data_IF_896526724535
#
_entry.id   IF_896526724535
#
_cell.length_a   1.000
_cell.length_b   1.000
_cell.length_c   1.000
_cell.angle_alpha   90.00
_cell.angle_beta   90.00
_cell.angle_gamma   90.00
#
_symmetry.space_group_name_H-M   'P 1'
#
loop_
_entity.id
_entity.type
_entity.pdbx_description
1 polymer ?
#
# COMPACT_ATOMS: atom_id res chain seq x y z
N UNK A 1 22.43 -38.57 -56.30
CA UNK A 1 23.00 -39.00 -55.69
C UNK A 1 23.22 -38.40 -54.29
N UNK A 2 23.07 -38.74 -52.93
CA UNK A 2 23.73 -38.38 -52.19
C UNK A 2 23.34 -37.25 -50.90
N UNK A 3 22.89 -37.04 -50.26
CA UNK A 3 23.25 -36.02 -49.17
C UNK A 3 22.74 -35.12 -49.21
N UNK A 4 21.77 -34.71 -48.07
CA UNK A 4 21.21 -34.77 -46.49
C UNK A 4 19.68 -34.07 -46.10
N UNK A 5 19.05 -34.94 -45.85
CA UNK A 5 18.42 -34.17 -44.75
C UNK A 5 18.50 -33.65 -43.73
N UNK A 6 17.77 -32.51 -42.79
CA UNK A 6 17.70 -32.94 -41.54
C UNK A 6 16.89 -31.52 -41.22
N UNK A 7 15.28 -31.50 -40.61
CA UNK A 7 14.65 -30.65 -39.86
C UNK A 7 13.92 -29.51 -39.66
N UNK A 8 12.67 -29.70 -40.43
CA UNK A 8 11.81 -28.98 -39.96
C UNK A 8 11.66 -29.76 -37.87
N UNK A 9 11.54 -28.63 -37.05
CA UNK A 9 10.94 -28.28 -35.78
C UNK A 9 11.92 -27.23 -35.19
N UNK A 10 11.25 -25.94 -35.44
CA UNK A 10 11.70 -24.79 -34.49
C UNK A 10 10.65 -23.67 -34.33
N UNK A 11 9.31 -24.06 -34.05
CA UNK A 11 8.47 -22.92 -33.61
C UNK A 11 7.58 -24.13 -32.26
N UNK A 12 7.99 -23.96 -31.00
CA UNK A 12 7.86 -24.30 -29.91
C UNK A 12 8.75 -23.88 -29.15
N UNK A 13 9.72 -23.00 -28.37
CA UNK A 13 10.31 -22.84 -27.38
C UNK A 13 10.68 -21.35 -27.27
N UNK A 14 9.55 -20.41 -26.89
CA UNK A 14 9.80 -18.59 -26.46
C UNK A 14 8.71 -18.78 -25.56
N UNK A 15 8.84 -19.38 -24.69
CA UNK A 15 8.04 -18.99 -22.98
C UNK A 15 9.23 -18.76 -22.47
N UNK A 16 9.83 -17.44 -22.02
CA UNK A 16 10.75 -16.30 -21.82
C UNK A 16 10.41 -17.05 -20.05
N UNK A 17 11.38 -17.88 -19.62
CA UNK A 17 12.26 -18.03 -18.61
C UNK A 17 12.16 -16.75 -17.70
N UNK A 18 11.24 -16.55 -17.26
CA UNK A 18 11.41 -15.30 -16.19
C UNK A 18 11.09 -15.62 -14.65
N UNK A 19 10.95 -16.84 -14.61
CA UNK A 19 11.31 -17.84 -12.97
C UNK A 19 12.74 -17.40 -12.89
N UNK A 20 13.97 -17.52 -13.64
CA UNK A 20 15.14 -17.77 -13.43
C UNK A 20 16.18 -16.21 -13.59
N UNK A 21 15.46 -15.52 -13.52
CA UNK A 21 16.30 -14.01 -13.37
C UNK A 21 15.78 -13.30 -12.12
N UNK A 22 14.42 -12.84 -11.62
CA UNK A 22 13.69 -12.59 -10.41
C UNK A 22 14.48 -13.05 -9.50
N UNK A 23 15.02 -14.30 -9.49
CA UNK A 23 15.78 -15.56 -8.12
C UNK A 23 17.30 -15.22 -8.17
N UNK A 24 18.01 -14.44 -8.83
CA UNK A 24 19.91 -14.90 -8.56
C UNK A 24 19.82 -13.47 -7.64
N UNK A 25 19.32 -12.63 -7.52
CA UNK A 25 20.19 -11.59 -6.43
C UNK A 25 19.52 -11.62 -4.97
N UNK A 26 19.48 -12.89 -4.15
CA UNK A 26 18.62 -12.81 -3.07
C UNK A 26 19.36 -14.22 -2.07
N UNK A 27 20.84 -15.00 -2.85
CA UNK A 27 21.12 -16.05 -1.92
C UNK A 27 21.72 -15.29 -0.68
N UNK A 28 22.47 -13.65 -0.81
CA UNK A 28 23.21 -13.64 0.09
C UNK A 28 23.45 -13.19 1.24
N UNK A 29 21.96 -12.74 1.45
CA UNK A 29 21.35 -12.48 2.84
C UNK A 29 21.00 -13.17 3.73
N UNK A 30 20.67 -14.52 3.56
CA UNK A 30 20.04 -15.70 4.06
C UNK A 30 21.43 -16.18 5.47
N UNK A 31 22.50 -15.49 5.61
CA UNK A 31 23.57 -15.88 5.86
C UNK A 31 23.79 -15.41 7.05
N UNK A 32 23.19 -14.36 7.30
CA UNK A 32 23.16 -13.47 8.86
C UNK A 32 22.45 -13.66 9.66
N UNK A 33 21.04 -14.32 9.83
CA UNK A 33 19.95 -14.17 10.63
C UNK A 33 20.01 -15.36 11.48
N UNK A 34 21.22 -16.45 11.01
CA UNK A 34 20.84 -17.84 11.60
C UNK A 34 21.52 -18.03 12.17
N UNK A 35 22.39 -17.04 13.08
CA UNK A 35 23.19 -17.39 14.80
C UNK A 35 22.49 -16.60 15.47
N UNK A 36 21.44 -17.04 15.94
CA UNK A 36 21.35 -16.43 17.61
C UNK A 36 20.95 -18.10 18.16
N UNK A 37 21.78 -18.27 18.70
CA UNK A 37 21.06 -19.71 19.70
C UNK A 37 20.37 -19.44 21.13
N UNK A 38 19.14 -19.91 21.19
CA UNK A 38 18.80 -20.28 22.15
C UNK A 38 17.98 -22.03 22.04
N UNK A 39 18.90 -22.54 22.87
CA UNK A 39 18.55 -23.94 23.35
C UNK A 39 17.79 -23.87 24.41
N UNK A 40 16.79 -24.56 24.60
CA UNK A 40 15.57 -25.31 25.76
C UNK A 40 15.66 -26.68 25.08
N UNK A 41 15.36 -27.37 25.89
CA UNK A 41 15.66 -29.28 25.89
C UNK A 41 14.33 -29.69 26.01
N UNK A 42 14.54 -30.81 25.04
CA UNK A 42 13.38 -31.48 24.94
C UNK A 42 13.02 -32.85 26.18
N UNK A 43 12.23 -32.62 27.21
CA UNK A 43 11.84 -34.19 27.50
C UNK A 43 10.84 -34.57 26.97
N UNK A 44 10.87 -35.70 26.72
CA UNK A 44 10.01 -36.93 26.11
C UNK A 44 9.31 -37.34 27.40
N UNK A 45 8.11 -37.52 27.69
CA UNK A 45 7.11 -38.74 28.83
C UNK A 45 5.49 -38.81 28.12
N UNK A 46 5.64 -39.94 27.81
CA UNK A 46 4.76 -40.91 27.36
C UNK A 46 3.72 -41.31 28.63
N UNK A 47 2.61 -41.22 28.43
CA UNK A 47 1.82 -42.02 29.01
C UNK A 47 0.03 -42.34 28.59
N UNK A 48 -0.43 -42.88 28.22
CA UNK A 48 -1.55 -43.10 27.50
C UNK A 48 -2.89 -43.03 28.79
N UNK A 49 -3.93 -42.31 28.78
CA UNK A 49 -4.76 -43.35 29.08
C UNK A 49 -6.05 -42.84 28.76
N UNK A 50 -7.51 -43.02 28.12
CA UNK A 50 -8.50 -42.55 27.21
C UNK A 50 -9.65 -43.36 28.91
N UNK A 51 -10.26 -41.72 29.11
CA UNK A 51 -11.90 -42.57 30.24
C UNK A 51 -13.07 -41.33 29.75
N UNK A 52 -13.82 -41.95 28.94
CA UNK A 52 -15.16 -41.42 28.62
C UNK A 52 -15.83 -41.32 30.34
N UNK A 53 -15.93 -40.10 31.03
CA UNK A 53 -17.37 -39.88 31.56
C UNK A 53 -18.04 -38.80 31.20
N UNK A 54 -19.44 -38.90 31.13
CA UNK A 54 -20.34 -38.18 30.73
C UNK A 54 -20.81 -37.02 32.23
N UNK A 55 -20.82 -36.09 32.02
CA UNK A 55 -21.45 -35.29 33.20
C UNK A 55 -22.27 -33.99 32.77
N UNK A 56 -22.87 -33.11 33.49
CA UNK A 56 -24.62 -33.22 33.15
C UNK A 56 -24.71 -31.66 32.59
N UNK A 57 -25.45 -31.12 31.98
CA UNK A 57 -26.04 -29.42 31.83
C UNK A 57 -26.11 -28.64 32.96
N UNK A 58 -25.53 -28.02 32.64
CA UNK A 58 -25.13 -26.66 33.59
C UNK A 58 -25.34 -25.53 32.98
N UNK A 59 -26.94 -24.68 32.98
CA UNK A 59 -26.67 -22.98 32.45
C UNK A 59 -25.46 -22.29 32.69
N UNK A 60 -25.01 -21.70 31.30
CA UNK A 60 -24.04 -20.95 31.71
C UNK A 60 -24.27 -19.82 31.10
N UNK A 61 -24.23 -18.33 31.70
CA UNK A 61 -24.55 -16.81 31.11
C UNK A 61 -23.76 -16.73 29.93
N UNK A 62 -24.34 -16.24 29.06
CA UNK A 62 -23.94 -15.43 27.95
C UNK A 62 -22.89 -14.67 28.54
N UNK A 63 -21.58 -15.20 28.56
CA UNK A 63 -20.36 -14.43 28.46
C UNK A 63 -20.65 -12.92 27.21
N UNK A 64 -20.92 -11.93 27.64
CA UNK A 64 -20.56 -11.01 26.64
C UNK A 64 -18.72 -10.71 26.63
N UNK A 65 -18.26 -11.72 25.93
CA UNK A 65 -16.76 -11.37 25.51
C UNK A 65 -17.10 -9.88 24.54
N UNK A 66 -16.14 -9.00 24.93
CA UNK A 66 -16.18 -7.60 24.07
C UNK A 66 -15.35 -7.93 23.02
N UNK A 67 -15.48 -7.85 22.15
CA UNK A 67 -15.02 -8.29 20.89
C UNK A 67 -13.53 -7.20 20.85
N UNK A 68 -12.43 -6.81 21.17
CA UNK A 68 -12.26 -5.89 21.12
C UNK A 68 -11.71 -5.32 19.81
N UNK A 69 -11.64 -3.77 19.01
CA UNK A 69 -12.23 -3.62 17.95
C UNK A 69 -10.52 -4.01 17.20
N UNK A 70 -10.76 -3.76 16.28
CA UNK A 70 -9.21 -3.59 15.05
C UNK A 70 -8.11 -2.53 15.41
N UNK A 71 -9.28 -1.21 15.71
CA UNK A 71 -8.30 -0.34 15.90
C UNK A 71 -7.64 -0.36 17.41
N UNK A 72 -8.53 -1.02 18.19
CA UNK A 72 -7.85 -1.29 19.83
C UNK A 72 -6.66 -2.71 19.65
N UNK A 73 -7.08 -3.43 18.90
CA UNK A 73 -5.92 -4.20 18.79
C UNK A 73 -4.55 -3.86 18.23
N UNK A 74 -4.81 -3.06 17.20
CA UNK A 74 -3.77 -2.10 16.76
C UNK A 74 -2.89 -1.12 17.57
N UNK A 75 -3.81 -0.42 18.38
CA UNK A 75 -3.24 0.65 19.65
C UNK A 75 -2.20 -0.64 20.71
N UNK A 76 -2.95 -2.02 21.29
CA UNK A 76 -2.12 -2.55 22.09
C UNK A 76 -0.91 -3.47 21.00
N UNK A 77 -0.93 -3.79 19.73
CA UNK A 77 0.28 -4.02 19.16
C UNK A 77 1.45 -3.25 18.54
N UNK A 78 0.71 -1.97 18.62
CA UNK A 78 1.81 -0.69 18.80
C UNK A 78 2.85 -0.30 19.86
N UNK A 79 1.68 -0.80 21.27
CA UNK A 79 2.31 0.02 22.65
C UNK A 79 3.19 -1.89 23.06
N UNK A 80 2.64 -2.64 22.34
CA UNK A 80 3.51 -3.92 22.49
C UNK A 80 5.19 -4.12 21.67
N UNK A 81 5.12 -3.04 20.60
CA UNK A 81 6.14 -3.29 19.73
C UNK A 81 7.21 -3.27 20.31
N UNK A 82 8.60 -4.25 19.65
CA UNK A 82 9.62 -4.34 20.01
C UNK A 82 10.73 -3.34 19.32
N UNK A 83 11.52 -2.90 20.20
CA UNK A 83 12.50 -2.30 19.29
C UNK A 83 13.48 -2.59 18.73
N UNK A 84 14.13 -2.80 17.93
CA UNK A 84 14.95 -3.09 17.13
C UNK A 84 16.12 -1.54 16.54
N UNK A 85 16.95 -1.37 17.10
CA UNK A 85 18.16 -0.19 17.11
C UNK A 85 18.97 -0.54 15.77
N UNK A 86 19.62 -1.81 16.46
CA UNK A 86 20.53 -2.39 15.11
C UNK A 86 20.14 -2.97 14.16
N UNK A 87 19.74 -3.04 13.69
CA UNK A 87 18.23 -3.47 12.34
C UNK A 87 18.26 -2.29 11.30
N UNK A 88 17.75 -1.18 12.20
CA UNK A 88 17.82 0.36 11.32
C UNK A 88 18.80 1.18 11.23
N UNK A 89 19.88 0.56 12.06
CA UNK A 89 20.98 1.30 11.83
C UNK A 89 21.76 0.77 10.87
N UNK A 90 21.57 -0.86 10.74
CA UNK A 90 21.78 -1.15 9.25
C UNK A 90 21.71 -0.99 8.40
N UNK A 91 20.56 -0.97 7.81
CA UNK A 91 20.12 -0.24 6.77
C UNK A 91 20.68 1.45 6.54
N UNK A 92 19.92 1.99 7.56
CA UNK A 92 20.36 3.36 7.52
C UNK A 92 22.27 3.60 6.46
N UNK A 93 23.04 2.45 7.16
CA UNK A 93 23.82 2.56 6.75
C UNK A 93 24.26 2.11 5.42
N UNK A 94 23.43 1.03 5.17
CA UNK A 94 23.43 0.49 3.59
C UNK A 94 23.01 1.92 2.68
N UNK A 95 21.50 2.57 2.80
CA UNK A 95 20.88 3.53 2.47
C UNK A 95 21.85 5.12 1.95
N UNK A 96 22.80 5.03 3.30
CA UNK A 96 23.64 6.31 3.48
C UNK A 96 24.91 6.21 2.15
N UNK A 97 24.90 4.83 1.82
CA UNK A 97 25.68 4.33 0.65
C UNK A 97 25.01 4.76 -0.77
N UNK A 98 23.66 4.60 -0.94
CA UNK A 98 23.02 4.66 -2.01
C UNK A 98 23.55 6.34 -2.83
N UNK A 99 23.87 6.45 -4.26
CA UNK A 99 23.41 7.24 -4.55
C UNK A 99 22.50 8.57 -5.09
N UNK A 100 22.67 9.74 -4.32
CA UNK A 100 21.74 10.55 -3.54
C UNK A 100 21.68 11.55 -4.35
N UNK A 101 20.44 12.62 -4.67
CA UNK A 101 20.37 13.77 -5.59
C UNK A 101 19.25 14.33 -4.42
N UNK A 102 19.19 15.97 -5.10
CA UNK A 102 18.27 16.80 -3.79
C UNK A 102 17.11 16.25 -4.80
N UNK A 103 16.15 16.42 -3.82
CA UNK A 103 14.59 15.95 -4.30
C UNK A 103 13.67 16.99 -4.60
N UNK A 104 12.47 16.60 -4.12
CA UNK A 104 11.36 17.96 -4.52
C UNK A 104 11.26 18.41 -2.97
N UNK A 105 11.06 17.63 -2.05
CA UNK A 105 11.30 18.46 -0.70
C UNK A 105 12.80 18.83 -0.05
N UNK A 106 12.79 19.51 1.03
CA UNK A 106 14.28 19.92 1.43
C UNK A 106 15.14 18.77 1.95
N UNK A 107 14.60 17.02 1.62
CA UNK A 107 15.06 16.27 1.87
C UNK A 107 15.96 15.37 0.51
N UNK A 108 17.44 14.93 0.73
CA UNK A 108 17.86 14.49 -0.55
C UNK A 108 17.24 13.10 -0.71
N UNK A 109 16.62 12.36 -1.75
CA UNK A 109 16.56 11.32 -2.16
C UNK A 109 17.78 10.47 -2.21
N UNK A 110 17.49 9.21 -1.90
CA UNK A 110 18.24 8.14 -2.29
C UNK A 110 17.76 7.66 -3.24
N UNK A 111 18.62 6.70 -4.27
CA UNK A 111 18.11 5.43 -5.04
C UNK A 111 18.39 4.15 -4.26
N UNK A 112 17.20 3.72 -4.02
CA UNK A 112 17.02 2.10 -3.90
C UNK A 112 18.14 1.90 -5.09
N UNK A 113 18.44 0.56 -4.58
CA UNK A 113 18.80 -0.56 -5.85
C UNK A 113 17.93 -1.21 -6.88
N UNK A 114 16.61 -1.53 -6.31
CA UNK A 114 15.69 -1.33 -7.06
C UNK A 114 14.82 -0.62 -8.08
N UNK A 115 15.50 1.21 -8.42
CA UNK A 115 15.68 2.07 -9.06
C UNK A 115 14.89 3.29 -8.95
N UNK A 116 13.87 3.16 -7.76
CA UNK A 116 12.82 3.86 -7.08
C UNK A 116 14.00 4.94 -6.29
N UNK A 117 13.14 5.80 -6.01
CA UNK A 117 14.21 7.29 -5.23
C UNK A 117 13.03 7.58 -3.84
N UNK A 118 13.42 7.59 -2.67
CA UNK A 118 12.86 8.35 -1.86
C UNK A 118 13.59 8.71 -0.68
N UNK A 119 13.23 9.71 0.86
CA UNK A 119 14.15 10.51 1.40
C UNK A 119 15.03 8.64 2.03
N UNK A 120 15.89 8.66 3.04
CA UNK A 120 16.29 7.91 3.83
C UNK A 120 15.65 7.54 4.35
N UNK A 121 14.40 7.73 5.36
CA UNK A 121 13.64 7.31 6.71
C UNK A 121 12.63 6.21 5.99
N UNK A 122 11.56 6.62 4.65
CA UNK A 122 10.79 5.65 4.34
C UNK A 122 11.65 4.27 3.92
N UNK A 123 12.67 4.23 3.00
CA UNK A 123 13.58 3.33 2.35
C UNK A 123 14.36 2.62 3.54
N UNK A 124 14.61 2.77 4.40
CA UNK A 124 14.99 2.11 5.94
C UNK A 124 13.51 1.22 6.25
N UNK A 125 12.14 2.36 6.38
CA UNK A 125 11.68 1.47 6.83
C UNK A 125 11.09 0.38 5.62
N UNK A 126 11.18 0.74 4.58
CA UNK A 126 10.67 -0.24 3.89
C UNK A 126 11.54 -1.95 3.90
N UNK A 127 12.71 -1.67 3.69
CA UNK A 127 13.97 -2.65 3.83
C UNK A 127 13.74 -3.55 5.22
N UNK A 128 13.56 -2.42 6.34
CA UNK A 128 12.77 -3.27 7.96
C UNK A 128 11.61 -4.12 6.93
N UNK A 129 10.52 -3.46 6.62
CA UNK A 129 9.28 -4.20 6.55
C UNK A 129 9.74 -5.51 5.60
N UNK A 130 10.36 -5.56 4.99
CA UNK A 130 10.70 -6.78 3.90
C UNK A 130 11.62 -7.51 4.39
N UNK A 131 12.13 -7.31 5.88
CA UNK A 131 12.80 -8.51 6.93
C UNK A 131 12.27 -8.68 7.85
N UNK A 132 10.77 -8.40 7.96
CA UNK A 132 10.66 -8.53 9.00
C UNK A 132 8.96 -8.25 8.90
N UNK A 133 8.45 -8.21 8.05
CA UNK A 133 6.69 -9.08 7.53
C UNK A 133 6.54 -9.93 6.89
N UNK A 134 5.58 -10.61 7.91
CA UNK A 134 4.69 -11.61 7.56
C UNK A 134 4.18 -11.68 7.11
N UNK A 135 2.84 -11.43 5.71
CA UNK A 135 2.38 -11.80 5.18
C UNK A 135 1.21 -12.77 5.04
N UNK A 136 0.25 -12.83 5.68
CA UNK A 136 -0.79 -14.25 5.72
C UNK A 136 -2.00 -13.78 4.18
N UNK A 137 -2.31 -14.91 4.12
CA UNK A 137 -3.43 -15.34 2.64
C UNK A 137 -4.57 -14.30 3.06
N UNK A 138 -5.34 -13.98 4.40
CA UNK A 138 -6.08 -12.69 4.30
C UNK A 138 -5.67 -11.58 4.15
N UNK A 139 -4.27 -10.75 4.22
CA UNK A 139 -4.19 -9.69 4.30
C UNK A 139 -4.12 -8.98 2.90
N UNK A 140 -4.58 -8.04 3.17
CA UNK A 140 -5.45 -6.83 1.75
C UNK A 140 -4.39 -5.45 1.88
N UNK A 141 -3.65 -5.47 1.04
CA UNK A 141 -2.57 -4.12 0.51
C UNK A 141 -3.07 -3.17 0.03
N UNK A 142 -3.28 -1.65 0.06
CA UNK A 142 -3.57 -1.20 -0.96
C UNK A 142 -2.29 -0.15 -1.09
N UNK A 143 -1.90 -0.58 -2.43
CA UNK A 143 -0.56 0.08 -3.14
C UNK A 143 -0.91 1.39 -3.97
N UNK A 144 -0.26 2.84 -3.91
CA UNK A 144 -0.44 3.76 -4.63
C UNK A 144 0.92 4.22 -4.88
N UNK A 145 0.48 5.35 -6.07
CA UNK A 145 2.17 6.17 -5.71
C UNK A 145 1.44 7.21 -4.59
N UNK A 146 1.82 8.44 -4.11
CA UNK A 146 1.65 9.38 -2.89
C UNK A 146 0.82 10.28 -4.16
N UNK A 147 -0.36 11.03 -3.21
CA UNK A 147 -1.34 11.68 -4.02
C UNK A 147 -1.86 10.38 -4.88
N UNK A 148 -2.42 9.64 -5.34
CA UNK A 148 -3.01 8.43 -6.52
C UNK A 148 -4.54 8.71 -6.18
N UNK A 149 -4.96 9.05 -4.94
CA UNK A 149 -6.10 8.27 -4.10
C UNK A 149 -5.97 7.20 -2.98
N UNK A 150 -5.25 7.86 -2.68
CA UNK A 150 -4.73 6.44 -1.12
C UNK A 150 -5.35 6.91 -0.48
N UNK A 151 -5.83 8.14 0.08
CA UNK A 151 -7.02 8.19 1.31
C UNK A 151 -8.38 8.13 1.00
N UNK A 152 -8.35 8.03 -0.21
CA UNK A 152 -10.23 7.77 -0.75
C UNK A 152 -10.35 6.06 -1.02
N UNK A 153 -9.23 5.82 -1.30
CA UNK A 153 -9.38 4.01 -1.98
C UNK A 153 -8.95 3.42 -0.31
N UNK A 154 -8.55 4.20 0.53
CA UNK A 154 -8.54 3.66 1.71
C UNK A 154 -9.86 3.43 2.76
N UNK A 155 -10.64 4.94 2.69
CA UNK A 155 -11.97 5.00 3.16
C UNK A 155 -12.57 3.81 2.79
N UNK A 156 -12.66 3.80 1.17
CA UNK A 156 -13.70 2.73 0.58
C UNK A 156 -13.20 1.50 1.08
N UNK A 157 -12.09 1.03 0.69
CA UNK A 157 -11.50 -0.63 1.41
C UNK A 157 -12.00 -0.41 3.01
N UNK A 158 -11.74 0.44 3.75
CA UNK A 158 -12.21 -0.13 5.05
C UNK A 158 -13.70 -0.02 5.42
N UNK A 159 -14.33 0.88 4.57
CA UNK A 159 -15.81 0.75 4.99
C UNK A 159 -16.54 -0.29 4.31
N UNK A 160 -16.21 -0.62 3.05
CA UNK A 160 -16.48 -1.98 2.64
C UNK A 160 -15.88 -3.18 3.42
N UNK A 161 -14.98 -3.40 4.10
CA UNK A 161 -14.49 -4.61 4.53
C UNK A 161 -14.92 -4.57 6.01
N UNK A 162 -15.35 -3.34 6.75
CA UNK A 162 -15.73 -3.81 8.08
C UNK A 162 -17.67 -2.90 8.15
N UNK A 163 -17.88 -2.96 6.90
CA UNK A 163 -19.39 -2.53 6.50
C UNK A 163 -20.18 -3.20 8.14
N UNK A 164 -20.11 -4.34 8.08
CA UNK A 164 -20.95 -5.09 9.02
C UNK A 164 -20.74 -5.15 10.65
N UNK A 165 -20.05 -4.45 11.19
CA UNK A 165 -18.99 -4.37 12.28
C UNK A 165 -19.46 -2.64 12.74
N UNK A 166 -19.27 -1.76 11.19
CA UNK A 166 -19.40 -0.26 11.38
C UNK A 166 -20.15 0.19 10.53
N UNK A 167 -21.38 -0.04 10.76
CA UNK A 167 -22.89 0.02 9.65
C UNK A 167 -22.36 2.25 9.21
N UNK A 168 -22.66 2.39 8.09
CA UNK A 168 -22.68 3.90 7.89
C UNK A 168 -22.82 4.95 8.40
N UNK A 169 -24.31 4.79 9.29
CA UNK A 169 -25.04 5.04 9.68
C UNK A 169 -24.72 5.35 11.42
N UNK A 170 -23.99 4.58 11.65
CA UNK A 170 -23.12 4.46 13.50
C UNK A 170 -23.09 5.70 13.57
N UNK A 171 -23.11 5.89 14.95
CA UNK A 171 -22.78 7.24 15.45
C UNK A 171 -21.05 7.09 16.09
N UNK A 172 -20.77 5.86 16.50
CA UNK A 172 -19.54 5.39 16.97
C UNK A 172 -19.03 5.23 15.83
N UNK A 173 -18.70 5.13 14.56
CA UNK A 173 -18.32 4.83 13.12
C UNK A 173 -16.89 5.50 12.85
N UNK A 174 -16.13 4.40 12.92
CA UNK A 174 -14.21 5.04 12.78
C UNK A 174 -14.19 6.60 12.67
N UNK A 175 -14.47 7.17 11.19
CA UNK A 175 -14.20 7.92 10.49
C UNK A 175 -14.37 9.39 11.42
N UNK A 176 -15.48 9.37 12.15
CA UNK A 176 -15.89 10.07 13.40
C UNK A 176 -14.96 10.41 14.33
N UNK A 177 -14.17 10.06 14.46
CA UNK A 177 -12.86 10.36 15.11
C UNK A 177 -11.32 9.95 14.84
N UNK A 178 -11.48 8.72 13.85
CA UNK A 178 -9.84 9.06 13.10
C UNK A 178 -9.93 8.60 11.73
N UNK A 179 -8.96 9.15 11.33
CA UNK A 179 -8.64 9.75 9.92
C UNK A 179 -9.13 8.18 9.11
N UNK A 180 -8.89 7.88 7.32
CA UNK A 180 -8.51 7.19 7.06
C UNK A 180 -6.97 6.42 7.04
N UNK A 181 -6.20 7.26 7.08
CA UNK A 181 -4.28 6.81 7.35
C UNK A 181 -4.29 5.88 8.43
N UNK A 182 -5.14 6.50 9.51
CA UNK A 182 -5.28 5.69 10.78
C UNK A 182 -5.91 4.35 10.85
N UNK A 183 -6.55 4.01 10.30
CA UNK A 183 -7.31 3.19 9.94
C UNK A 183 -7.07 1.91 9.25
N UNK A 184 -5.61 2.21 8.06
CA UNK A 184 -5.39 1.51 7.15
C UNK A 184 -3.63 2.21 7.20
N UNK A 185 -2.73 1.67 8.39
CA UNK A 185 -1.43 1.93 8.36
C UNK A 185 -0.32 1.63 7.02
N UNK A 186 0.55 2.79 6.74
CA UNK A 186 1.72 2.54 6.09
C UNK A 186 2.66 1.36 6.56
N UNK A 187 3.70 0.85 5.90
CA UNK A 187 4.01 -0.36 6.38
C UNK A 187 5.80 1.13 6.53
N UNK A 188 5.77 2.14 5.65
CA UNK A 188 6.84 2.75 5.72
C UNK A 188 7.32 3.85 6.29
N UNK A 189 5.81 4.42 6.64
CA UNK A 189 5.43 5.52 7.14
C UNK A 189 4.82 5.65 8.29
N UNK A 190 4.41 4.54 9.10
CA UNK A 190 3.49 4.25 10.24
C UNK A 190 4.32 2.86 10.82
N UNK A 191 3.64 2.12 10.14
CA UNK A 191 4.13 0.90 10.80
C UNK A 191 5.62 0.16 11.43
N UNK A 192 6.84 0.53 10.46
CA UNK A 192 8.19 -0.02 10.58
C UNK A 192 8.79 1.75 10.33
N UNK A 193 8.69 2.08 12.20
CA UNK A 193 8.98 3.60 11.56
C UNK A 193 9.75 3.59 13.23
N UNK A 194 10.43 4.55 13.18
CA UNK A 194 11.04 5.25 14.87
C UNK A 194 11.69 3.70 15.46
N UNK A 195 12.27 2.81 14.90
CA UNK A 195 13.16 1.54 15.46
C UNK A 195 12.07 0.31 15.71
N UNK A 196 11.35 0.53 15.48
CA UNK A 196 9.66 -0.19 16.08
C UNK A 196 9.71 -1.30 15.00
N UNK A 197 9.56 -2.70 15.49
CA UNK A 197 8.85 -3.87 14.97
C UNK A 197 7.79 -3.75 15.29
N UNK A 198 6.39 -3.49 14.72
CA UNK A 198 5.43 -3.72 15.12
C UNK A 198 4.41 -5.93 15.57
N UNK A 199 3.64 -5.82 16.57
CA UNK A 199 3.93 -7.25 16.84
C UNK A 199 2.47 -7.24 16.16
N UNK A 200 2.39 -7.82 14.62
CA UNK A 200 1.05 -7.66 13.55
C UNK A 200 0.49 -8.92 13.60
N UNK A 201 1.31 -10.38 14.75
CA UNK A 201 0.25 -11.39 14.60
C UNK A 201 -0.36 -11.36 15.60
N UNK A 202 -0.85 -10.42 16.26
CA UNK A 202 -1.83 -10.26 17.18
C UNK A 202 -3.43 -10.04 16.66
N UNK A 203 -3.31 -9.34 15.35
CA UNK A 203 -4.21 -8.25 14.76
C UNK A 203 -5.01 -9.41 14.36
N UNK A 204 -6.59 -9.25 14.28
CA UNK A 204 -7.35 -9.54 13.67
C UNK A 204 -7.31 -10.18 12.11
N UNK A 205 -7.97 -10.98 10.99
CA UNK A 205 -8.29 -11.27 10.22
C UNK A 205 -9.64 -10.60 9.31
N UNK A 206 -9.35 -9.90 8.69
CA UNK A 206 -8.20 -9.74 7.75
C UNK A 206 -7.41 -8.32 7.95
N UNK A 207 -6.01 -8.67 7.86
CA UNK A 207 -5.39 -7.28 7.89
C UNK A 207 -5.06 -6.41 7.27
N UNK A 208 -5.37 -4.97 7.15
CA UNK A 208 -5.55 -3.90 6.36
C UNK A 208 -3.94 -3.10 6.28
N UNK A 209 -3.20 -2.84 5.34
CA UNK A 209 -2.16 -2.33 5.13
C UNK A 209 -2.13 -1.49 4.11
N UNK A 210 -1.28 -0.57 3.94
CA UNK A 210 -0.78 0.32 2.57
C UNK A 210 0.43 0.40 2.62
N UNK A 211 0.94 0.93 1.17
CA UNK A 211 2.39 0.77 0.73
C UNK A 211 2.76 2.04 -0.37
N UNK A 212 3.59 2.56 -0.31
CA UNK A 212 3.61 3.33 -1.64
C UNK A 212 5.10 2.93 -2.75
N UNK A 213 5.55 1.99 -1.97
CA UNK A 213 6.63 0.94 -2.81
C UNK A 213 5.65 0.39 -3.82
N UNK A 214 7.13 0.92 -4.96
CA UNK A 214 6.79 0.37 -6.47
C UNK A 214 6.78 -1.79 -6.02
N UNK A 215 5.99 -2.54 -6.83
CA UNK A 215 5.58 -3.53 -6.63
C UNK A 215 6.87 -4.37 -6.62
N UNK A 216 7.73 -4.37 -7.25
CA UNK A 216 9.25 -4.78 -6.84
C UNK A 216 10.37 -4.88 -5.41
N UNK A 217 9.66 -3.97 -4.65
CA UNK A 217 9.75 -3.99 -3.65
C UNK A 217 9.00 -3.85 -2.46
N UNK A 218 7.93 -4.70 -2.75
CA UNK A 218 6.87 -5.08 -1.54
C UNK A 218 7.70 -5.95 -0.62
N UNK A 219 7.56 -6.00 0.63
CA UNK A 219 8.07 -7.41 1.57
C UNK A 219 8.10 -8.42 0.59
N UNK A 220 8.64 -9.29 0.57
CA UNK A 220 9.03 -10.56 -0.08
C UNK A 220 8.19 -11.55 0.01
N UNK A 221 7.50 -12.00 1.06
CA UNK A 221 6.38 -12.47 1.49
C UNK A 221 5.22 -12.44 1.28
N UNK A 222 4.76 -11.23 0.38
CA UNK A 222 3.30 -10.68 -0.20
C UNK A 222 3.23 -11.55 -1.38
N UNK A 223 4.24 -11.32 -2.60
CA UNK A 223 3.88 -11.90 -3.68
C UNK A 223 3.63 -13.33 -3.90
N UNK A 224 4.51 -13.71 -2.89
CA UNK A 224 4.47 -15.68 -2.25
C UNK A 224 3.44 -15.72 -1.86
N UNK A 225 2.78 -15.31 -1.47
CA UNK A 225 1.14 -15.55 -0.26
C UNK A 225 0.07 -15.45 -0.98
N UNK A 226 -0.51 -15.44 -0.24
CA UNK A 226 -2.47 -15.06 -0.55
C UNK A 226 -2.93 -13.74 -0.81
N UNK A 227 -2.40 -12.95 -0.64
CA UNK A 227 -2.77 -11.87 -0.05
C UNK A 227 -3.15 -11.00 -1.61
N UNK A 228 -4.64 -10.05 -1.06
CA UNK A 228 -4.97 -9.21 -1.97
C UNK A 228 -4.06 -8.12 -2.08
N UNK A 229 -4.36 -7.18 -3.13
CA UNK A 229 -3.33 -6.26 -3.65
C UNK A 229 -4.00 -5.35 -4.78
N UNK A 230 -4.69 -4.05 -3.96
CA UNK A 230 -5.62 -3.20 -4.51
C UNK A 230 -4.98 -1.76 -4.85
N UNK A 231 -4.07 -1.58 -6.62
CA UNK A 231 -3.59 -0.74 -6.67
C UNK A 231 -4.37 0.51 -7.72
N UNK A 232 -4.17 1.86 -6.80
CA UNK A 232 -4.56 2.71 -7.74
C UNK A 232 -3.74 3.63 -8.64
N UNK A 233 -3.84 3.88 -9.90
CA UNK A 233 -2.90 4.98 -10.46
C UNK A 233 -3.97 6.07 -10.63
N UNK A 234 -3.60 7.29 -11.16
CA UNK A 234 -4.16 8.46 -11.60
C UNK A 234 -3.37 9.50 -12.88
N UNK A 235 -4.04 10.23 -13.57
CA UNK A 235 -3.42 10.87 -14.62
C UNK A 235 -1.85 11.49 -14.08
N UNK A 236 -0.93 11.54 -14.27
CA UNK A 236 0.35 11.26 -14.09
C UNK A 236 0.01 12.65 -14.00
N UNK A 237 -0.39 13.90 -14.87
CA UNK A 237 -0.63 15.01 -14.72
C UNK A 237 -1.03 15.84 -13.57
N UNK A 238 -2.54 15.32 -12.98
CA UNK A 238 -3.16 15.74 -11.92
C UNK A 238 -2.34 14.98 -10.58
N UNK A 239 -1.63 13.85 -10.85
CA UNK A 239 -1.18 13.52 -9.83
C UNK A 239 0.22 14.37 -9.39
N UNK A 240 0.79 15.04 -10.45
CA UNK A 240 2.05 15.92 -10.47
C UNK A 240 1.62 17.12 -9.75
N UNK A 241 0.58 17.35 -10.62
CA UNK A 241 0.27 18.92 -9.56
C UNK A 241 -0.03 18.49 -7.97
N UNK A 242 -0.96 17.81 -7.76
CA UNK A 242 -1.18 16.99 -6.27
C UNK A 242 -0.02 16.54 -5.69
N UNK A 243 0.69 16.38 -5.98
CA UNK A 243 1.97 16.37 -5.49
C UNK A 243 2.74 17.59 -4.93
N UNK A 244 3.22 18.46 -5.89
CA UNK A 244 3.84 19.77 -6.19
C UNK A 244 2.84 20.46 -4.53
N UNK A 245 1.72 20.46 -4.59
CA UNK A 245 0.63 21.35 -3.67
C UNK A 245 1.29 20.52 -2.32
N UNK A 246 0.87 19.39 -2.30
CA UNK A 246 1.43 18.75 -1.05
C UNK A 246 2.47 19.04 -0.59
N UNK A 247 3.51 18.87 -1.36
CA UNK A 247 5.00 18.80 -1.29
C UNK A 247 5.31 20.29 -0.67
N UNK A 248 4.69 21.35 -1.41
CA UNK A 248 4.42 22.57 -0.98
C UNK A 248 4.01 23.29 0.35
N UNK A 249 2.72 22.62 0.63
CA UNK A 249 2.31 22.69 2.58
C UNK A 249 3.56 22.36 3.11
N UNK A 250 4.41 21.08 2.86
CA UNK A 250 4.96 20.79 3.66
C UNK A 250 6.46 21.53 3.88
N UNK A 251 6.59 22.06 3.27
CA UNK A 251 8.06 22.94 3.23
C UNK A 251 7.24 24.18 3.57
N UNK A 252 6.28 24.94 3.72
CA UNK A 252 5.93 25.61 4.20
C UNK A 252 6.31 25.97 5.58
N UNK A 253 5.46 24.03 6.30
CA UNK A 253 5.30 23.69 7.19
C UNK A 253 6.88 23.87 8.19
N UNK A 254 8.08 23.75 7.04
CA UNK A 254 9.23 23.79 7.30
C UNK A 254 9.78 25.13 7.37
N UNK A 255 9.09 26.60 6.93
CA UNK A 255 9.81 27.64 6.79
C UNK A 255 10.91 27.70 5.10
N UNK A 256 10.22 26.41 4.23
CA UNK A 256 10.79 26.77 3.37
C UNK A 256 10.05 27.19 1.74
N UNK A 257 11.10 27.96 1.06
CA UNK A 257 10.14 28.43 -0.39
C UNK A 257 9.38 27.28 -1.23
N UNK A 258 8.12 28.08 -1.43
CA UNK A 258 7.44 26.64 -2.43
C UNK A 258 8.33 26.37 -3.57
N UNK A 259 8.32 25.14 -4.20
CA UNK A 259 8.81 25.08 -5.82
C UNK A 259 7.64 24.80 -6.73
N UNK A 260 8.44 25.71 -7.56
CA UNK A 260 7.11 26.09 -8.99
C UNK A 260 6.81 24.39 -9.56
N UNK A 261 5.69 24.92 -9.97
CA UNK A 261 5.39 23.71 -10.44
C UNK A 261 6.02 23.26 -12.04
N UNK A 262 7.08 23.95 -12.54
CA UNK A 262 7.65 23.54 -13.52
C UNK A 262 8.93 22.91 -13.32
N UNK A 263 9.25 23.66 -11.85
CA UNK A 263 10.48 22.57 -11.70
C UNK A 263 10.31 21.25 -10.86
N UNK A 264 9.51 21.39 -10.31
CA UNK A 264 8.45 19.94 -10.25
C UNK A 264 8.12 18.92 -11.24
N UNK A 265 7.74 19.35 -12.19
CA UNK A 265 7.53 18.66 -13.41
C UNK A 265 8.69 18.21 -14.33
N UNK A 266 9.62 19.28 -14.42
CA UNK A 266 11.47 18.88 -14.74
C UNK A 266 11.54 17.62 -13.96
N UNK A 267 11.67 17.36 -12.50
CA UNK A 267 12.21 16.49 -11.48
C UNK A 267 11.61 15.08 -12.01
N UNK A 268 10.08 15.58 -12.17
CA UNK A 268 8.81 14.49 -12.09
C UNK A 268 9.54 13.61 -13.84
N UNK A 269 9.64 14.22 -14.94
CA UNK A 269 9.87 14.02 -16.47
C UNK A 269 11.12 12.93 -16.08
N UNK A 270 12.07 13.54 -15.18
CA UNK A 270 13.01 12.92 -15.17
C UNK A 270 13.24 11.60 -14.10
N UNK A 271 12.09 11.32 -13.37
CA UNK A 271 11.52 10.46 -12.58
C UNK A 271 12.14 10.73 -11.20
N UNK A 272 12.67 11.42 -10.86
CA UNK A 272 13.04 11.83 -9.61
C UNK A 272 11.65 12.39 -8.57
N UNK A 273 10.75 11.86 -8.45
CA UNK A 273 9.64 11.86 -7.44
C UNK A 273 9.68 10.40 -6.51
N UNK A 274 9.01 11.39 -5.18
CA UNK A 274 8.98 10.25 -4.29
C UNK A 274 7.72 8.76 -4.74
N UNK A 275 8.89 7.56 -4.15
CA UNK A 275 8.73 5.95 -5.52
C UNK A 275 8.91 5.70 -6.46
N UNK A 276 9.28 7.33 -7.20
CA UNK A 276 8.91 7.47 -8.52
C UNK A 276 10.50 6.34 -9.34
N UNK A 277 10.54 5.98 -10.43
CA UNK A 277 10.15 6.85 -11.62
C UNK A 277 7.91 6.58 -11.74
N UNK A 278 7.71 7.62 -11.99
CA UNK A 278 6.10 7.55 -12.02
C UNK A 278 5.71 6.35 -12.78
N UNK A 279 6.05 6.58 -13.83
CA UNK A 279 5.80 5.17 -15.01
C UNK A 279 5.90 3.68 -14.61
N UNK A 280 7.46 3.68 -14.36
CA UNK A 280 7.86 2.15 -14.20
C UNK A 280 7.32 1.73 -13.07
N UNK A 281 6.84 2.83 -11.45
CA UNK A 281 6.00 2.59 -10.64
C UNK A 281 4.57 1.64 -11.15
N UNK A 282 3.61 2.48 -11.99
CA UNK A 282 2.53 2.24 -12.21
C UNK A 282 2.48 0.87 -13.14
N UNK A 283 3.36 0.71 -14.22
CA UNK A 283 3.75 -0.62 -15.08
C UNK A 283 4.36 -1.41 -14.29
N UNK A 284 4.95 -1.74 -13.17
CA UNK A 284 5.18 -2.64 -12.34
C UNK A 284 3.67 -3.48 -11.56
N UNK A 285 2.83 -2.69 -11.36
CA UNK A 285 1.77 -3.28 -11.09
C UNK A 285 0.70 -3.17 -11.72
N UNK A 286 0.35 -3.05 -13.10
CA UNK A 286 0.16 -3.37 -14.35
C UNK A 286 0.15 -4.62 -15.04
N UNK A 287 1.28 -5.02 -14.74
CA UNK A 287 1.79 -6.09 -15.32
C UNK A 287 1.78 -7.05 -14.47
N UNK A 288 1.75 -7.16 -12.87
CA UNK A 288 1.52 -7.93 -12.04
C UNK A 288 -0.36 -8.16 -12.09
N UNK A 289 -0.92 -6.87 -12.16
CA UNK A 289 -2.47 -6.76 -12.22
C UNK A 289 -2.68 -7.76 -13.82
N UNK A 290 -2.18 -7.88 -14.42
CA UNK A 290 -2.38 -8.97 -15.96
C UNK A 290 -2.03 -10.31 -15.52
N UNK A 291 -1.08 -10.56 -14.94
CA UNK A 291 -0.54 -12.01 -14.78
C UNK A 291 -1.26 -12.53 -13.12
N UNK A 292 -1.71 -11.70 -12.63
CA UNK A 292 -2.55 -12.54 -11.16
C UNK A 292 -3.65 -11.08 -10.75
N UNK A 293 -4.38 -11.16 -11.93
CA UNK A 293 -5.65 -10.77 -11.71
C UNK A 293 -6.73 -10.66 -10.56
N UNK A 294 -6.32 -12.16 -10.42
CA UNK A 294 -7.01 -12.68 -8.96
C UNK A 294 -6.27 -11.97 -7.45
N UNK A 295 -4.79 -11.84 -7.35
CA UNK A 295 -4.17 -11.09 -6.42
C UNK A 295 -3.87 -9.71 -6.77
N UNK A 296 -4.24 -9.19 -8.02
CA UNK A 296 -3.89 -7.91 -7.89
C UNK A 296 -4.97 -7.18 -9.34
N UNK A 297 -5.94 -6.33 -7.69
CA UNK A 297 -7.26 -5.21 -8.50
C UNK A 297 -6.16 -3.93 -8.89
N UNK A 298 -6.44 -3.74 -10.39
CA UNK A 298 -5.87 -2.17 -10.67
C UNK A 298 -6.81 -0.96 -11.15
N UNK A 299 -7.04 -0.34 -10.47
CA UNK A 299 -7.79 1.06 -10.72
C UNK A 299 -7.50 2.00 -10.72
N UNK A 300 -8.22 2.83 -11.93
CA UNK A 300 -7.76 4.17 -12.04
C UNK A 300 -8.50 4.87 -11.59
N UNK A 301 -7.59 6.05 -11.06
CA UNK A 301 -8.54 7.53 -10.17
C UNK A 301 -10.08 7.70 -10.86
N UNK A 302 -9.78 7.97 -12.00
CA UNK A 302 -10.70 8.54 -13.22
C UNK A 302 -11.89 7.76 -13.33
N UNK A 303 -11.68 6.38 -13.31
CA UNK A 303 -12.79 5.40 -13.54
C UNK A 303 -13.11 5.41 -12.33
N UNK A 304 -13.03 5.54 -11.34
CA UNK A 304 -13.54 5.20 -9.94
C UNK A 304 -14.46 6.77 -9.53
N UNK A 305 -13.55 7.80 -10.51
CA UNK A 305 -14.61 9.01 -9.70
C UNK A 305 -15.91 9.34 -10.71
N UNK A 306 -15.72 8.67 -11.96
CA UNK A 306 -17.37 8.19 -13.08
C UNK A 306 -17.99 7.66 -12.50
N UNK A 307 -17.70 6.24 -12.20
CA UNK A 307 -18.49 5.26 -11.02
C UNK A 307 -18.54 4.53 -10.27
N UNK A 308 -18.17 5.51 -8.87
CA UNK A 308 -17.76 5.12 -7.54
C UNK A 308 -18.51 4.02 -7.12
N UNK A 309 -20.07 3.70 -7.26
CA UNK A 309 -20.49 2.52 -6.73
C UNK A 309 -20.12 1.24 -7.93
N UNK A 310 -20.04 1.29 -8.91
CA UNK A 310 -19.42 -0.13 -9.66
C UNK A 310 -18.07 -0.68 -9.01
N UNK A 311 -17.04 0.52 -8.62
CA UNK A 311 -15.93 0.49 -8.25
C UNK A 311 -15.94 -0.16 -6.27
N UNK A 312 -16.79 0.31 -5.89
CA UNK A 312 -16.94 -0.97 -4.87
C UNK A 312 -17.36 -1.69 -4.90
N UNK A 313 -18.23 -2.11 -5.79
CA UNK A 313 -18.80 -3.95 -5.94
C UNK A 313 -17.61 -4.78 -6.18
N UNK A 314 -16.91 -4.16 -7.66
CA UNK A 314 -15.44 -4.87 -7.86
C UNK A 314 -14.79 -5.06 -6.44
N UNK A 315 -14.10 -3.98 -5.66
CA UNK A 315 -13.47 -3.95 -4.73
C UNK A 315 -14.13 -4.89 -3.79
N UNK A 316 -15.48 -5.03 -3.46
CA UNK A 316 -16.15 -5.85 -2.09
C UNK A 316 -16.05 -7.73 -2.91
N UNK A 317 -16.70 -7.65 -4.20
CA UNK A 317 -16.22 -8.86 -4.88
C UNK A 317 -14.22 -9.46 -4.74
N UNK A 318 -13.58 -8.54 -5.18
CA UNK A 318 -12.15 -9.15 -5.00
C UNK A 318 -11.85 -9.33 -3.74
N UNK A 319 -11.76 -8.73 -2.79
CA UNK A 319 -11.56 -8.57 -1.73
C UNK A 319 -12.71 -9.92 -0.48
N UNK A 320 -13.71 -10.87 -1.76
CA UNK A 320 -13.84 -11.89 -1.04
C UNK A 320 -15.21 -11.58 -0.29
N UNK A 321 -15.80 -10.35 -0.22
CA UNK A 321 -16.91 -9.93 0.70
C UNK A 321 -18.11 -9.16 -0.41
N UNK A 322 -18.20 -9.68 -1.39
CA UNK A 322 -19.37 -9.51 -2.57
C UNK A 322 -20.54 -8.72 -1.80
N UNK A 323 -21.26 -7.86 -1.99
CA UNK A 323 -22.90 -7.19 -1.82
C UNK A 323 -23.76 -8.68 -1.80
N UNK A 324 -24.54 -8.74 -0.88
CA UNK A 324 -26.10 -9.51 -0.88
C UNK A 324 -26.88 -8.57 -1.38
N UNK A 325 -28.09 -9.32 -2.49
CA UNK A 325 -29.02 -8.44 -2.86
C UNK A 325 -29.86 -8.04 -1.82
N UNK A 326 -29.72 -8.06 -0.70
CA UNK A 326 -30.67 -7.27 0.51
C UNK A 326 -29.23 -6.00 0.54
N UNK A 327 -28.55 -6.36 1.05
CA UNK A 327 -27.31 -5.22 0.92
C UNK A 327 -27.13 -3.89 -0.39
N UNK A 328 -27.73 -4.53 -1.45
CA UNK A 328 -27.69 -4.01 -2.66
C UNK A 328 -29.56 -3.21 -2.78
N UNK A 329 -30.43 -3.98 -2.32
CA UNK A 329 -31.85 -3.36 -2.13
C UNK A 329 -31.97 -2.06 -1.16
N UNK A 330 -30.86 -2.37 -0.11
CA UNK A 330 -31.28 -1.03 1.09
C UNK A 330 -29.98 -0.06 0.72
N UNK A 331 -29.46 -0.21 -0.28
CA UNK A 331 -28.17 0.92 -0.72
C UNK A 331 -27.39 1.30 -0.07
N UNK A 332 -26.76 0.15 0.97
CA UNK A 332 -25.52 -0.56 0.95
C UNK A 332 -24.16 0.39 0.22
N UNK A 333 -24.58 0.13 -0.97
CA UNK A 333 -23.12 0.50 -1.76
C UNK A 333 -22.94 2.12 -1.99
N UNK A 334 -24.26 2.65 -2.41
CA UNK A 334 -24.77 4.13 -2.23
C UNK A 334 -23.84 5.27 -1.13
N UNK A 335 -24.54 4.34 0.23
CA UNK A 335 -24.16 4.26 1.93
C UNK A 335 -22.78 4.46 1.60
N UNK A 336 -22.01 4.00 1.13
CA UNK A 336 -20.78 3.72 1.64
C UNK A 336 -19.88 4.60 0.82
N UNK A 337 -20.60 4.80 -0.79
CA UNK A 337 -19.67 5.88 -1.46
C UNK A 337 -20.22 7.34 -1.05
N UNK A 338 -21.67 7.60 -0.17
CA UNK A 338 -21.56 9.06 0.29
C UNK A 338 -20.75 9.28 1.30
N UNK A 339 -20.68 8.12 2.21
CA UNK A 339 -19.99 8.40 3.28
C UNK A 339 -18.16 8.51 2.81
N UNK A 340 -17.57 8.24 1.99
CA UNK A 340 -16.32 8.34 1.30
C UNK A 340 -16.21 9.08 0.67
N UNK A 341 -17.40 9.98 -0.04
CA UNK A 341 -17.35 11.02 -0.57
C UNK A 341 -16.21 12.18 -0.17
N UNK A 342 -16.04 13.31 -1.04
CA UNK A 342 -15.05 14.20 -0.68
C UNK A 342 -15.48 15.30 -0.26
N UNK A 343 -16.97 15.58 -0.17
CA UNK A 343 -17.84 16.48 0.60
C UNK A 343 -17.64 15.54 1.91
N UNK A 344 -17.78 14.75 2.02
CA UNK A 344 -18.76 14.32 3.42
C UNK A 344 -17.32 14.21 4.29
N UNK A 345 -15.97 13.63 3.97
CA UNK A 345 -14.97 13.26 3.85
C UNK A 345 -14.10 14.84 4.36
N UNK A 346 -14.59 15.58 3.85
CA UNK A 346 -13.49 16.91 3.93
C UNK A 346 -14.25 17.54 4.72
N UNK A 347 -15.30 17.58 4.81
CA UNK A 347 -16.65 18.00 6.18
C UNK A 347 -16.12 17.31 7.66
N UNK A 348 -15.70 16.64 7.73
CA UNK A 348 -15.60 15.84 9.01
C UNK A 348 -14.52 16.62 10.21
N UNK A 349 -15.00 16.69 11.51
CA UNK A 349 -13.97 17.22 12.54
C UNK A 349 -12.71 16.57 12.57
N UNK A 350 -12.42 15.44 12.50
CA UNK A 350 -11.64 14.65 12.43
C UNK A 350 -10.53 14.76 11.19
N UNK A 351 -11.38 15.24 10.26
CA UNK A 351 -10.12 16.25 8.88
C UNK A 351 -9.63 17.48 8.75
N UNK A 352 -10.88 18.22 9.92
CA UNK A 352 -10.73 19.79 9.64
C UNK A 352 -9.56 20.02 10.96
N UNK A 353 -9.63 19.10 11.44
CA UNK A 353 -8.67 19.44 13.07
C UNK A 353 -7.82 18.32 13.72
N UNK A 354 -8.06 17.11 12.83
CA UNK A 354 -7.26 15.71 13.16
C UNK A 354 -5.84 16.29 12.57
N UNK A 355 -4.85 15.49 12.73
CA UNK A 355 -3.68 15.31 12.11
C UNK A 355 -3.17 13.52 12.43
N UNK A 356 -2.24 13.00 11.33
CA UNK A 356 -1.72 11.67 11.01
C UNK A 356 -0.14 12.43 11.32
N UNK A 357 0.42 11.33 12.23
CA UNK A 357 1.63 11.14 12.33
C UNK A 357 2.50 10.23 11.61
N UNK A 358 3.59 10.70 10.76
CA UNK A 358 4.23 9.92 9.96
C UNK A 358 5.44 10.38 10.40
N UNK A 359 6.59 8.87 9.90
CA UNK A 359 8.18 9.10 10.15
C UNK A 359 8.87 10.48 9.90
N UNK A 360 7.86 11.16 8.46
CA UNK A 360 8.43 12.32 7.97
C UNK A 360 7.75 13.22 8.49
N UNK A 361 7.05 13.19 9.67
CA UNK A 361 6.37 14.45 10.11
C UNK A 361 4.98 14.19 10.49
N UNK A 362 4.39 15.20 10.88
CA UNK A 362 2.99 15.38 11.76
C UNK A 362 2.04 15.79 10.36
N UNK A 363 0.74 15.69 10.03
CA UNK A 363 0.26 16.35 8.92
C UNK A 363 -0.63 16.70 8.80
N UNK A 364 -1.23 17.46 8.84
CA UNK A 364 -2.51 17.92 9.38
C UNK A 364 -3.36 17.48 8.46
N UNK A 365 -4.99 16.61 8.73
CA UNK A 365 -5.76 15.52 8.28
C UNK A 365 -6.48 16.80 6.78
N UNK A 366 -6.24 18.32 6.82
CA UNK A 366 -6.98 18.84 5.86
C UNK A 366 -5.73 18.85 4.90
N UNK A 367 -5.07 18.49 4.62
CA UNK A 367 -3.59 18.72 3.52
C UNK A 367 -4.11 17.34 2.94
N UNK A 368 -4.82 16.54 2.97
CA UNK A 368 -5.12 15.61 2.02
C UNK A 368 -6.08 15.49 1.11
N UNK A 369 -6.86 16.76 1.65
CA UNK A 369 -8.36 16.86 0.86
C UNK A 369 -8.02 18.39 0.32
N UNK A 370 -7.79 18.53 -1.15
CA UNK A 370 -7.47 19.68 -2.20
C UNK A 370 -8.53 20.32 -2.87
N UNK A 371 -9.02 19.27 -4.29
CA UNK A 371 -10.02 19.57 -4.75
C UNK A 371 -10.71 18.21 -4.94
N UNK A 372 -10.12 16.94 -5.22
CA UNK A 372 -10.91 15.93 -5.31
C UNK A 372 -11.58 15.94 -6.78
N UNK A 373 -11.03 16.37 -7.65
CA UNK A 373 -11.40 16.54 -9.47
C UNK A 373 -10.67 15.96 -10.33
N UNK A 374 -10.80 15.40 -11.27
CA UNK A 374 -9.80 15.50 -12.38
C UNK A 374 -9.94 16.44 -13.53
N UNK A 375 -8.76 16.59 -13.89
CA UNK A 375 -8.56 17.19 -15.02
C UNK A 375 -7.70 18.68 -14.69
N UNK A 376 -7.47 18.89 -13.25
CA UNK A 376 -7.19 20.23 -12.69
C UNK A 376 -5.77 20.38 -13.08
N UNK A 377 -4.86 19.77 -13.59
CA UNK A 377 -3.73 20.00 -14.45
C UNK A 377 -4.01 21.14 -15.08
N UNK A 378 -5.16 21.28 -16.54
CA UNK A 378 -5.33 22.55 -17.29
C UNK A 378 -4.70 23.72 -16.52
N UNK A 379 -5.12 23.77 -15.03
CA UNK A 379 -5.21 25.41 -14.70
C UNK A 379 -3.63 25.60 -14.40
N UNK A 380 -2.86 24.27 -14.36
CA UNK A 380 -1.20 24.96 -13.30
C UNK A 380 -0.41 24.49 -14.38
N UNK A 381 -0.31 23.39 -15.15
CA UNK A 381 0.73 23.49 -16.43
C UNK A 381 0.62 23.78 -17.53
N UNK A 382 1.61 24.45 -17.96
CA UNK A 382 2.10 24.88 -19.08
C UNK A 382 1.75 24.14 -20.72
N UNK A 383 0.78 24.04 -21.85
CA UNK A 383 0.61 23.11 -22.71
C UNK A 383 1.69 22.76 -23.07
N UNK A 384 2.94 22.99 -23.25
CA UNK A 384 4.27 22.39 -23.27
C UNK A 384 4.71 21.31 -22.74
N UNK A 385 4.50 21.56 -21.34
CA UNK A 385 4.88 20.53 -19.97
C UNK A 385 3.99 19.71 -19.85
N UNK A 386 2.48 19.71 -20.07
CA UNK A 386 1.52 18.80 -20.52
C UNK A 386 1.71 17.75 -21.32
N UNK A 387 2.01 18.42 -22.72
CA UNK A 387 2.73 17.50 -24.47
C UNK A 387 3.86 16.73 -23.33
N UNK A 388 4.69 17.36 -22.89
CA UNK A 388 6.24 16.36 -22.41
C UNK A 388 5.74 15.13 -21.75
N UNK A 389 4.63 15.48 -20.86
CA UNK A 389 4.17 14.28 -19.98
C UNK A 389 3.43 13.44 -21.09
N UNK A 390 2.68 14.10 -21.48
CA UNK A 390 1.78 12.77 -22.49
C UNK A 390 2.84 12.03 -23.34
N UNK A 391 3.63 12.92 -23.88
CA UNK A 391 4.66 12.36 -24.93
C UNK A 391 6.19 10.99 -24.09
N UNK A 392 5.91 11.13 -22.85
CA UNK A 392 6.40 9.99 -21.75
C UNK A 392 6.00 9.13 -21.66
N UNK A 393 4.66 9.61 -21.39
CA UNK A 393 3.39 8.82 -20.69
C UNK A 393 3.22 7.31 -22.24
N UNK A 394 3.13 8.03 -23.38
CA UNK A 394 2.58 7.23 -24.64
C UNK A 394 3.69 6.60 -24.62
N UNK A 395 5.01 6.73 -24.50
CA UNK A 395 6.10 6.55 -25.07
C UNK A 395 6.74 4.88 -23.77
N UNK A 396 6.59 5.36 -22.47
CA UNK A 396 6.67 4.21 -21.32
C UNK A 396 5.70 3.62 -21.09
N UNK A 397 4.63 3.33 -22.10
CA UNK A 397 3.09 2.58 -21.96
C UNK A 397 2.65 1.81 -23.12
N UNK A 398 3.88 2.19 -24.12
CA UNK A 398 3.27 1.71 -25.72
C UNK A 398 3.82 0.27 -25.20
N UNK A 399 2.61 -0.51 -26.06
CA UNK A 399 2.79 -1.85 -25.98
C UNK A 399 2.52 -2.62 -24.57
N UNK A 400 1.91 -2.03 -23.68
CA UNK A 400 1.70 -2.79 -21.93
C UNK A 400 0.30 -2.58 -22.52
N UNK A 401 -0.61 -2.64 -23.47
CA UNK A 401 -2.27 -2.06 -23.38
C UNK A 401 -2.90 -1.23 -21.99
N UNK A 402 -2.36 -0.91 -21.44
CA UNK A 402 -2.47 0.00 -20.44
C UNK A 402 -2.87 1.84 -21.13
N UNK A 403 -4.36 3.02 -20.92
CA UNK A 403 -4.16 3.85 -21.51
C UNK A 403 -4.75 4.42 -20.47
N UNK A 404 -3.82 5.80 -19.69
CA UNK A 404 -4.44 6.88 -18.75
C UNK A 404 -4.78 8.15 -19.24
#
# INVERSE_FOLDING_TARGET
>A
MLHQEFTTTCLKRASFDFEAMAWRGVRWLRSVCATANYKRPLLFALSSNAHHTRAPATHGAMSSSMQTTPLQAEKEADAEAETNPELYQHFANLVSSLPASEGLSNNQFYRHDQGWYCSMVPIVGAMVADACFTARPTDIIIATLPKSGTTWIKSLLYATVHRREHPVDAADHPFNSTGPHECIKFFEYQLYTRKKVPGLDKLPDPRLFATHLPFVSLPSTIPASGCKIVYVCRDPKDHLISQCDFVNKFRAMNQLEPVSVEAAAELFCSGLSPFGPYWDHVLGYWRAHLVWPQKVLFFKYEEMQRDPAEHVRRLAEFVGQPFGAEEELDGVVDAIVRLCSFENMSGLEVTKKGKTDFVIGTVENSSFFRRGVVGDWKNHLSPDTARRIDAITAAKFKGSGLSI
#
